data_IF_741328113133
#
_entry.id   IF_741328113133
#
_cell.length_a   1.000
_cell.length_b   1.000
_cell.length_c   1.000
_cell.angle_alpha   90.00
_cell.angle_beta   90.00
_cell.angle_gamma   90.00
#
_symmetry.space_group_name_H-M   'P 1'
#
loop_
_entity.id
_entity.type
_entity.pdbx_description
1 polymer ?
#
# COMPACT_ATOMS: atom_id res chain seq x y z
N UNK A 1 14.52 -36.14 10.74
CA UNK A 1 13.42 -35.02 9.77
C UNK A 1 12.70 -34.25 10.48
N UNK A 2 12.61 -33.07 10.01
CA UNK A 2 11.72 -32.27 10.84
C UNK A 2 12.59 -31.14 11.35
N UNK A 3 12.46 -29.36 10.55
CA UNK A 3 11.71 -28.78 9.64
C UNK A 3 11.89 -27.28 9.24
N UNK A 4 11.19 -27.45 7.80
CA UNK A 4 11.75 -26.14 7.21
C UNK A 4 10.15 -25.18 7.54
N UNK A 5 10.68 -24.34 8.69
CA UNK A 5 9.38 -23.08 9.22
C UNK A 5 9.65 -22.02 9.40
N UNK A 6 10.61 -21.57 8.59
CA UNK A 6 10.95 -20.17 8.51
C UNK A 6 10.54 -19.41 7.33
N UNK A 7 10.61 -20.23 6.47
CA UNK A 7 10.00 -20.02 4.85
C UNK A 7 9.28 -19.21 4.84
N UNK A 8 8.06 -19.84 5.30
CA UNK A 8 6.58 -19.37 5.34
C UNK A 8 5.81 -18.21 5.93
N UNK A 9 6.70 -18.30 6.75
CA UNK A 9 6.26 -16.86 7.76
C UNK A 9 6.72 -15.40 7.13
N UNK A 10 7.97 -15.49 6.44
CA UNK A 10 8.50 -14.50 5.42
C UNK A 10 7.88 -14.18 4.21
N UNK A 11 7.40 -15.36 3.37
CA UNK A 11 6.89 -14.95 2.43
C UNK A 11 5.56 -14.37 2.74
N UNK A 12 4.70 -14.84 4.07
CA UNK A 12 3.75 -14.39 3.70
C UNK A 12 3.25 -12.99 4.34
N UNK A 13 4.39 -12.33 5.13
CA UNK A 13 4.74 -10.79 5.84
C UNK A 13 5.31 -10.44 4.36
N UNK A 14 6.30 -10.75 3.03
CA UNK A 14 6.28 -10.40 2.11
C UNK A 14 4.73 -9.63 1.23
N UNK A 15 3.84 -10.75 1.06
CA UNK A 15 2.73 -11.00 0.53
C UNK A 15 2.18 -9.75 0.98
N UNK A 16 2.28 -9.96 2.19
CA UNK A 16 1.18 -9.06 2.92
C UNK A 16 1.60 -7.45 2.65
N UNK A 17 2.24 -7.51 2.61
CA UNK A 17 2.88 -5.85 2.65
C UNK A 17 3.12 -5.18 1.16
N UNK A 18 3.20 -6.34 0.32
CA UNK A 18 3.12 -5.89 -1.01
C UNK A 18 1.91 -5.39 -1.28
N UNK A 19 0.57 -6.20 -0.72
CA UNK A 19 -0.30 -5.93 -1.07
C UNK A 19 -1.00 -4.28 -0.30
N UNK A 20 -0.65 -4.11 0.95
CA UNK A 20 -0.82 -2.93 1.94
C UNK A 20 -0.13 -1.81 0.86
N UNK A 21 1.34 -2.07 -0.12
CA UNK A 21 1.20 -0.47 -0.74
C UNK A 21 0.85 -0.62 -1.77
N UNK A 22 0.51 -1.22 -2.54
CA UNK A 22 -0.67 -1.50 -3.81
C UNK A 22 -1.55 -0.94 -3.69
N UNK A 23 -2.46 -1.15 -2.04
CA UNK A 23 -3.90 -0.69 -2.05
C UNK A 23 -3.66 0.72 -1.64
N UNK A 24 -2.81 0.84 -0.77
CA UNK A 24 -2.04 2.15 -0.37
C UNK A 24 -2.35 3.11 -1.61
N UNK A 25 -1.53 2.47 -2.52
CA UNK A 25 -0.59 3.88 -3.99
C UNK A 25 -2.08 3.79 -4.49
N UNK A 26 -2.84 3.00 -5.07
CA UNK A 26 -4.61 3.23 -5.54
C UNK A 26 -5.46 4.21 -4.86
N UNK A 27 -4.87 4.35 -3.47
CA UNK A 27 -5.53 5.67 -2.51
C UNK A 27 -6.38 4.67 -1.59
N UNK A 28 -6.54 3.64 -0.76
CA UNK A 28 -7.15 3.47 0.07
C UNK A 28 -7.08 3.71 1.02
N UNK A 29 -8.12 4.13 2.68
CA UNK A 29 -7.53 4.32 3.87
C UNK A 29 -7.21 2.88 4.51
N UNK A 30 -6.18 3.35 5.69
CA UNK A 30 -5.96 2.30 6.81
C UNK A 30 -7.11 1.53 7.01
N UNK A 31 -8.56 1.41 7.36
CA UNK A 31 -9.34 1.12 7.71
C UNK A 31 -9.63 0.07 6.62
N UNK A 32 -9.77 0.56 5.17
CA UNK A 32 -10.33 -0.20 4.34
C UNK A 32 -9.58 -1.06 3.76
N UNK A 33 -7.94 -1.22 3.84
CA UNK A 33 -7.15 -1.74 3.78
C UNK A 33 -7.24 -3.06 4.67
N UNK A 34 -6.78 -2.89 5.92
CA UNK A 34 -7.25 -3.35 6.71
C UNK A 34 -8.10 -4.46 6.89
N UNK A 35 -9.55 -3.84 7.04
CA UNK A 35 -10.70 -4.77 6.63
C UNK A 35 -10.49 -5.72 5.57
N UNK A 36 -10.12 -5.26 4.11
CA UNK A 36 -9.86 -6.01 2.99
C UNK A 36 -8.82 -7.66 3.23
N UNK A 37 -7.75 -7.05 4.62
CA UNK A 37 -6.84 -8.37 4.81
C UNK A 37 -7.00 -9.19 6.68
N UNK A 38 -7.99 -8.33 6.73
CA UNK A 38 -8.14 -8.98 8.05
C UNK A 38 -7.22 -8.73 9.11
N UNK A 39 -6.68 -7.43 9.04
CA UNK A 39 -5.58 -6.98 9.83
C UNK A 39 -6.32 -6.25 10.71
N UNK A 40 -5.59 -5.86 11.84
CA UNK A 40 -5.63 -4.09 12.71
C UNK A 40 -5.36 -3.10 12.02
N UNK A 41 -5.98 -1.67 12.03
CA UNK A 41 -5.31 -0.50 11.11
C UNK A 41 -4.32 -0.11 11.69
N UNK A 42 -3.33 -0.32 12.89
CA UNK A 42 -2.75 -0.28 13.70
C UNK A 42 -1.16 -0.74 12.85
N UNK A 43 -1.23 -2.04 12.25
CA UNK A 43 -0.31 -3.21 11.73
C UNK A 43 -0.43 -2.04 10.38
N UNK A 44 -1.70 -1.87 9.55
CA UNK A 44 -0.99 -1.46 8.18
C UNK A 44 -0.32 0.11 8.39
N UNK A 45 -1.39 0.82 9.43
CA UNK A 45 0.15 2.01 9.88
C UNK A 45 0.83 1.69 9.88
N UNK A 46 1.79 0.65 10.63
CA UNK A 46 3.05 0.58 11.17
C UNK A 46 3.76 0.16 9.40
N UNK A 47 2.86 -0.42 8.69
CA UNK A 47 3.79 -0.99 7.95
C UNK A 47 4.10 0.06 6.43
N UNK A 48 3.13 0.96 6.35
CA UNK A 48 3.59 2.26 5.50
C UNK A 48 4.56 3.05 6.44
N UNK A 49 4.30 2.99 7.97
CA UNK A 49 4.83 4.38 7.87
C UNK A 49 6.84 3.97 8.08
N UNK A 50 6.77 2.37 8.24
CA UNK A 50 8.07 1.74 8.24
C UNK A 50 8.96 1.56 6.27
N UNK A 51 7.89 2.41 5.71
CA UNK A 51 8.64 2.39 4.48
C UNK A 51 8.61 3.46 3.87
N UNK A 52 10.42 3.31 3.74
CA UNK A 52 10.27 5.20 2.96
C UNK A 52 9.74 5.51 1.83
N UNK A 53 9.90 4.77 0.68
CA UNK A 53 9.22 5.64 -0.01
C UNK A 53 7.62 5.54 -0.06
N UNK A 54 6.84 4.90 0.59
CA UNK A 54 5.78 4.52 0.25
C UNK A 54 4.94 5.56 1.53
N UNK A 55 5.29 5.60 2.54
CA UNK A 55 4.83 6.68 3.79
C UNK A 55 4.05 8.11 3.56
N UNK A 56 4.69 8.57 2.52
CA UNK A 56 4.49 10.09 2.18
C UNK A 56 2.90 10.36 0.86
N UNK A 57 2.00 9.31 0.88
CA UNK A 57 1.52 9.41 -0.63
C UNK A 57 0.78 10.63 -0.33
N UNK A 58 0.29 10.94 0.66
CA UNK A 58 -0.97 12.37 0.96
C UNK A 58 0.21 13.46 0.37
N UNK A 59 1.39 13.82 0.15
CA UNK A 59 2.57 14.67 0.02
C UNK A 59 2.70 14.27 -1.43
N UNK A 60 2.48 13.53 -2.67
CA UNK A 60 2.59 12.72 -3.70
C UNK A 60 1.49 13.75 -4.78
N UNK A 61 1.97 13.65 -5.85
CA UNK A 61 1.14 14.53 -7.20
C UNK A 61 0.59 12.53 -7.80
N UNK A 62 -0.63 13.01 -8.08
CA UNK A 62 -1.47 11.70 -8.79
C UNK A 62 -0.51 11.02 -10.06
N UNK A 63 0.82 11.73 -10.76
CA UNK A 63 1.07 10.98 -11.43
C UNK A 63 2.38 10.43 -10.48
N UNK A 64 3.09 10.81 -9.65
CA UNK A 64 4.23 10.27 -8.75
C UNK A 64 3.55 9.01 -8.19
N UNK A 65 2.23 8.83 -7.71
CA UNK A 65 1.35 7.60 -7.44
C UNK A 65 1.24 6.94 -8.36
N UNK A 66 1.06 7.60 -9.58
CA UNK A 66 1.42 6.27 -10.92
C UNK A 66 2.31 5.86 -10.81
N UNK A 67 3.43 6.24 -11.63
CA UNK A 67 4.62 5.60 -11.31
C UNK A 67 5.10 4.66 -10.42
N UNK A 68 4.93 5.02 -8.95
CA UNK A 68 5.40 4.18 -7.82
C UNK A 68 3.92 2.84 -8.13
N UNK A 69 3.11 2.59 -8.41
CA UNK A 69 2.32 1.40 -8.68
C UNK A 69 2.36 0.79 -10.12
N UNK A 70 2.91 1.39 -11.04
CA UNK A 70 3.75 0.85 -12.42
C UNK A 70 5.05 0.09 -11.66
N UNK A 71 6.28 0.82 -11.08
CA UNK A 71 7.03 -0.25 -10.91
C UNK A 71 6.34 -1.05 -9.48
N UNK A 72 5.68 -1.19 -8.42
CA UNK A 72 4.75 -2.31 -7.94
C UNK A 72 4.20 -3.33 -9.06
N UNK A 73 4.17 -2.85 -9.58
CA UNK A 73 2.94 -3.61 -10.68
C UNK A 73 4.22 -4.26 -11.61
N UNK A 74 5.07 -4.02 -12.11
CA UNK A 74 6.17 -4.51 -13.07
C UNK A 74 6.84 -5.46 -11.72
N UNK A 75 6.91 -5.52 -10.81
CA UNK A 75 7.63 -6.49 -9.51
C UNK A 75 6.81 -7.35 -9.18
N UNK A 76 5.31 -7.08 -9.81
CA UNK A 76 4.39 -7.85 -9.21
C UNK A 76 4.21 -10.35 -9.70
N UNK A 77 5.02 -10.23 -10.70
CA UNK A 77 5.48 -10.94 -11.43
C UNK A 77 7.24 -11.92 -10.49
N UNK A 78 7.00 -13.03 -9.82
CA UNK A 78 8.18 -13.48 -9.54
C UNK A 78 9.02 -13.93 -10.71
N UNK A 79 9.66 -14.55 -10.29
CA UNK A 79 10.59 -15.31 -11.86
C UNK A 79 10.55 -16.96 -11.75
N UNK A 80 9.62 -17.42 -11.05
CA UNK A 80 8.89 -18.43 -10.73
C UNK A 80 7.08 -18.67 -11.07
N UNK A 81 6.96 -17.06 -12.11
CA UNK A 81 5.86 -17.48 -12.38
C UNK A 81 4.16 -17.22 -11.37
N UNK A 82 4.69 -17.35 -10.49
CA UNK A 82 3.80 -17.00 -9.31
C UNK A 82 4.30 -15.21 -9.55
N UNK A 83 2.81 -14.67 -8.91
CA UNK A 83 2.41 -13.45 -8.34
C UNK A 83 2.73 -13.34 -7.40
N UNK A 84 3.50 -12.36 -6.71
CA UNK A 84 3.81 -11.99 -5.27
C UNK A 84 2.58 -11.85 -3.97
N UNK A 85 1.31 -11.66 -4.90
CA UNK A 85 -0.59 -11.35 -4.14
C UNK A 85 -1.03 -12.81 -3.99
N UNK A 86 -0.41 -14.01 -4.90
CA UNK A 86 -1.09 -15.22 -5.25
C UNK A 86 -2.35 -14.57 -5.55
N UNK A 87 -2.65 -13.92 -6.63
CA UNK A 87 -4.09 -13.44 -7.36
C UNK A 87 -4.36 -12.43 -7.01
N UNK A 88 -4.56 -12.20 -4.98
CA UNK A 88 -5.32 -11.74 -4.76
C UNK A 88 -5.87 -10.16 -5.10
N UNK A 89 -4.68 -9.08 -6.04
CA UNK A 89 -4.86 -7.97 -6.68
C UNK A 89 -5.53 -8.34 -8.10
N UNK A 90 -6.07 -9.59 -8.79
CA UNK A 90 -6.23 -9.76 -9.88
C UNK A 90 -7.17 -9.23 -10.19
N UNK A 91 -8.08 -8.88 -9.58
CA UNK A 91 -9.62 -7.98 -9.62
C UNK A 91 -9.53 -6.78 -9.10
N UNK A 92 -8.33 -5.99 -9.31
CA UNK A 92 -7.95 -4.62 -8.58
C UNK A 92 -7.10 -4.04 -9.74
N UNK A 93 -7.84 -3.00 -10.44
CA UNK A 93 -7.05 -2.40 -11.62
C UNK A 93 -5.96 -1.53 -10.61
N UNK A 94 -4.62 -1.44 -11.06
CA UNK A 94 -3.93 -0.86 -10.46
C UNK A 94 -3.94 0.46 -10.98
N UNK A 95 -5.15 1.08 -10.87
CA UNK A 95 -5.06 2.78 -11.09
C UNK A 95 -5.38 3.55 -10.04
N UNK A 96 -4.43 4.89 -9.88
CA UNK A 96 -4.83 5.86 -8.75
C UNK A 96 -5.95 6.21 -9.05
N UNK A 97 -6.73 6.12 -7.64
CA UNK A 97 -7.95 7.33 -7.23
C UNK A 97 -7.40 9.02 -7.53
N UNK A 98 -7.99 9.77 -8.01
CA UNK A 98 -7.85 11.09 -7.90
C UNK A 98 -7.81 11.46 -6.49
N UNK A 99 -7.23 12.42 -5.79
CA UNK A 99 -7.59 13.07 -4.46
C UNK A 99 -8.95 13.67 -5.05
N UNK A 100 -10.11 13.42 -4.47
CA UNK A 100 -11.19 14.93 -4.84
C UNK A 100 -10.96 15.85 -3.52
N UNK A 101 -11.24 17.22 -4.08
CA UNK A 101 -10.53 18.42 -3.44
C UNK A 101 -10.58 18.15 -1.82
N UNK A 102 -11.52 17.81 -1.27
CA UNK A 102 -11.25 17.73 0.21
C UNK A 102 -10.79 17.01 0.63
N UNK A 103 -9.46 16.10 0.23
CA UNK A 103 -8.50 15.33 0.71
C UNK A 103 -7.06 15.71 0.26
N UNK A 104 -7.02 16.68 -0.77
CA UNK A 104 -5.93 17.84 -0.94
C UNK A 104 -5.83 18.45 0.18
N UNK A 105 -4.38 18.77 0.66
CA UNK A 105 -4.09 19.88 1.90
C UNK A 105 -5.13 21.28 1.45
N UNK A 106 -5.94 21.19 2.22
CA UNK A 106 -6.33 22.69 2.55
C UNK A 106 -5.32 23.59 3.10
N UNK A 107 -4.74 24.71 2.87
CA UNK A 107 -3.75 25.23 4.08
C UNK A 107 -4.44 25.62 5.71
N UNK A 108 -3.96 25.10 6.37
CA UNK A 108 -3.98 25.46 7.97
C UNK A 108 -3.84 26.37 8.08
N UNK A 109 -5.54 27.81 7.74
CA UNK A 109 -5.66 29.35 8.21
C UNK A 109 -5.06 28.99 8.87
N UNK A 110 -4.37 29.27 9.97
CA UNK A 110 -4.00 30.02 11.36
C UNK A 110 -4.87 31.30 11.78
N UNK A 111 -5.78 30.91 12.16
CA UNK A 111 -6.67 32.21 12.75
C UNK A 111 -5.68 32.63 14.14
N UNK A 112 -4.42 33.57 13.33
CA UNK A 112 -4.05 34.43 14.27
C UNK A 112 -5.33 35.46 14.72
N UNK A 113 -5.70 35.40 16.22
CA UNK A 113 -6.54 36.13 16.67
C UNK A 113 -5.44 36.96 17.27
N UNK A 114 -5.65 38.06 17.06
CA UNK A 114 -5.60 39.59 18.23
C UNK A 114 -5.39 40.93 17.27
#
# INVERSE_FOLDING_TARGET
MSAFSGFRRQVHADRTIYIVYVLWMIGHSHRTIAAALGMRSKQVAGIIHNSKVYRGRAAMTDDERRQHLEDLRVIRAGDDGQTIDNGALDRIPFKVRPLKARQGRGPLKRKVGL
#
